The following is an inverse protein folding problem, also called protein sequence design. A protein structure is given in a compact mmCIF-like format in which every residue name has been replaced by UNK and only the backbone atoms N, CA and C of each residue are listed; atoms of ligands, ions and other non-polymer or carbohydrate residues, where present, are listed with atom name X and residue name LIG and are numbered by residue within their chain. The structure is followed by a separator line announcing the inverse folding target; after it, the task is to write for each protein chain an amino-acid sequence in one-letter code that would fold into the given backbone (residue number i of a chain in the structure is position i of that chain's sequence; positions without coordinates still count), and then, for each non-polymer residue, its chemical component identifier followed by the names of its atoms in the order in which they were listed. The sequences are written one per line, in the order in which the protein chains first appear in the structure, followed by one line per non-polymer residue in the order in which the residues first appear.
data_IF_294359137684
#
_entry.id   IF_294359137684
#
_cell.length_a   1.000
_cell.length_b   1.000
_cell.length_c   1.000
_cell.angle_alpha   90.00
_cell.angle_beta   90.00
_cell.angle_gamma   90.00
#
_symmetry.space_group_name_H-M   'P 1'
#
loop_
_entity.id
_entity.type
_entity.pdbx_description
1 polymer ?
#
# COMPACT_ATOMS: atom_id res chain seq x y z
N UNK A 1 6.72 17.41 16.20
CA UNK A 1 5.55 16.67 16.27
C UNK A 1 6.23 15.54 14.58
N UNK A 2 6.23 14.71 15.30
CA UNK A 2 6.97 13.63 14.10
C UNK A 2 5.50 13.26 13.43
N UNK A 3 5.71 13.89 11.74
CA UNK A 3 4.06 12.63 11.04
C UNK A 3 4.53 11.44 11.08
N UNK A 4 3.84 10.78 11.29
CA UNK A 4 3.59 8.93 10.75
C UNK A 4 3.60 9.00 9.43
N UNK A 5 4.67 8.85 8.81
CA UNK A 5 5.04 8.60 7.27
C UNK A 5 3.47 7.71 6.84
N UNK A 6 2.89 8.13 5.44
CA UNK A 6 2.10 7.42 5.42
C UNK A 6 0.65 7.55 5.93
N UNK A 7 0.71 8.74 6.89
CA UNK A 7 -0.67 8.87 7.73
C UNK A 7 -0.96 10.26 6.83
N UNK A 8 -1.80 10.16 5.81
CA UNK A 8 -2.32 10.80 5.09
C UNK A 8 -3.74 11.44 6.09
N UNK A 9 -3.77 13.02 5.77
CA UNK A 9 -4.68 13.93 7.32
C UNK A 9 -6.00 13.83 6.80
N UNK A 10 -6.02 13.90 5.24
CA UNK A 10 -7.81 13.79 4.56
C UNK A 10 -8.60 12.07 4.98
N UNK A 11 -7.68 11.05 5.74
CA UNK A 11 -8.31 9.56 6.37
C UNK A 11 -8.74 9.77 7.48
N UNK A 12 -8.92 10.89 8.26
CA UNK A 12 -9.28 11.43 9.59
C UNK A 12 -10.83 11.76 9.20
N UNK A 13 -11.00 12.48 8.07
CA UNK A 13 -12.56 12.77 7.90
C UNK A 13 -13.75 11.62 7.37
N UNK A 14 -12.73 10.23 7.48
CA UNK A 14 -13.44 9.23 6.46
C UNK A 14 -14.99 9.07 7.50
N UNK A 15 -16.01 8.31 7.19
CA UNK A 15 -16.56 8.03 8.16
C UNK A 15 -16.22 6.71 8.95
N UNK A 16 -16.28 7.13 10.24
CA UNK A 16 -15.57 6.19 11.27
C UNK A 16 -15.94 4.70 10.77
N UNK A 17 -16.76 4.12 9.85
CA UNK A 17 -17.54 2.97 9.52
C UNK A 17 -16.09 2.69 8.30
N UNK A 18 -15.20 3.55 7.72
CA UNK A 18 -14.28 3.59 6.67
C UNK A 18 -13.05 4.35 7.15
N UNK A 19 -12.46 3.94 8.04
CA UNK A 19 -10.38 4.49 7.95
C UNK A 19 -10.25 4.16 6.35
N UNK A 20 -9.39 5.24 5.99
CA UNK A 20 -8.35 4.41 4.64
C UNK A 20 -7.88 3.79 4.82
N UNK A 21 -8.50 2.34 5.15
CA UNK A 21 -7.51 1.28 4.99
C UNK A 21 -7.90 0.51 3.25
N UNK A 22 -7.18 0.37 2.71
CA UNK A 22 -7.02 -0.19 1.39
C UNK A 22 -8.27 -0.37 0.86
N UNK A 23 -8.06 -0.07 -0.50
CA UNK A 23 -8.88 -0.30 -1.86
C UNK A 23 -10.39 -1.03 -1.47
N UNK A 24 -11.20 -0.07 -0.74
CA UNK A 24 -12.83 -1.29 -0.11
C UNK A 24 -13.27 -1.23 -2.01
N UNK A 25 -13.86 -2.89 -1.98
CA UNK A 25 -14.28 -3.19 -2.92
C UNK A 25 -15.98 -2.91 -3.08
N UNK A 26 -16.57 -3.36 -3.96
CA UNK A 26 -18.11 -2.51 -4.11
C UNK A 26 -18.99 -2.74 -3.45
N UNK A 27 -18.51 -4.62 -2.82
CA UNK A 27 -19.21 -5.13 -1.94
C UNK A 27 -18.98 -5.02 -0.29
N UNK A 28 -17.95 -4.20 0.02
CA UNK A 28 -17.81 -3.27 0.93
C UNK A 28 -16.40 -4.02 1.68
N UNK A 29 -15.79 -5.11 1.17
CA UNK A 29 -14.72 -5.98 1.73
C UNK A 29 -13.40 -5.01 1.79
N UNK A 30 -12.67 -5.16 2.18
CA UNK A 30 -10.88 -4.46 2.13
C UNK A 30 -10.00 -5.54 1.61
N UNK A 31 -9.69 -4.95 0.82
CA UNK A 31 -8.08 -6.15 0.26
C UNK A 31 -6.48 -6.05 1.33
N UNK A 32 -6.46 -7.02 1.27
CA UNK A 32 -5.41 -7.82 2.30
C UNK A 32 -4.09 -6.99 1.32
N UNK A 33 -3.24 -6.15 2.33
CA UNK A 33 -2.00 -5.41 1.71
C UNK A 33 -1.24 -6.86 1.70
N UNK A 34 -0.30 -5.98 0.25
CA UNK A 34 0.83 -6.92 0.09
C UNK A 34 2.16 -6.51 1.38
N UNK A 35 2.93 -7.74 1.83
CA UNK A 35 3.96 -7.51 2.61
C UNK A 35 5.11 -8.15 2.03
N UNK A 36 6.07 -7.24 2.45
CA UNK A 36 7.96 -7.79 2.31
C UNK A 36 8.28 -8.43 3.57
N UNK A 37 9.40 -8.72 3.50
CA UNK A 37 10.30 -9.13 4.61
C UNK A 37 10.06 -8.42 5.73
N UNK A 38 10.55 -7.30 5.61
CA UNK A 38 10.58 -5.55 6.44
C UNK A 38 8.94 -5.93 7.11
N UNK A 39 7.55 -5.76 6.15
CA UNK A 39 6.71 -5.87 6.81
C UNK A 39 6.17 -7.10 7.95
N UNK A 40 6.87 -8.11 7.62
CA UNK A 40 6.85 -9.57 8.18
C UNK A 40 7.19 -9.48 9.13
N UNK A 41 8.60 -9.07 9.86
CA UNK A 41 9.16 -8.53 11.13
C UNK A 41 8.28 -7.73 12.16
N UNK A 42 7.66 -6.93 11.67
CA UNK A 42 7.00 -5.80 12.25
C UNK A 42 5.33 -6.44 12.75
N UNK A 43 5.14 -6.71 11.90
CA UNK A 43 3.59 -7.18 12.23
C UNK A 43 3.45 -8.55 13.34
N UNK A 44 4.35 -8.85 13.51
CA UNK A 44 4.21 -9.87 14.29
C UNK A 44 3.06 -11.50 14.52
N UNK A 45 3.02 -11.48 13.21
CA UNK A 45 2.23 -12.89 13.23
C UNK A 45 2.99 -14.42 12.62
N UNK A 46 1.77 -14.96 12.72
CA UNK A 46 1.96 -16.61 12.53
C UNK A 46 2.88 -16.77 10.57
N UNK A 47 3.54 -17.57 10.38
CA UNK A 47 3.88 -18.03 9.04
C UNK A 47 2.35 -17.96 8.51
N UNK A 48 1.21 -18.58 9.26
CA UNK A 48 0.06 -19.44 8.36
C UNK A 48 -0.93 -18.17 8.66
N UNK A 49 -0.54 -16.97 8.78
CA UNK A 49 -1.22 -15.58 8.19
C UNK A 49 -0.63 -14.97 7.13
N UNK A 50 0.04 -15.78 6.20
CA UNK A 50 0.39 -15.49 5.13
C UNK A 50 0.23 -16.12 4.11
N UNK A 51 -0.18 -15.80 2.71
CA UNK A 51 -0.44 -16.51 1.52
C UNK A 51 1.09 -17.30 1.35
N UNK A 52 0.74 -18.41 0.55
CA UNK A 52 1.94 -18.71 0.02
C UNK A 52 3.14 -17.70 -0.73
N UNK A 53 4.59 -17.64 -0.49
CA UNK A 53 5.38 -17.06 -1.03
C UNK A 53 5.30 -16.67 -2.55
N UNK A 54 5.02 -15.94 -3.29
CA UNK A 54 4.91 -15.85 -4.56
C UNK A 54 6.62 -14.59 -4.86
N UNK A 55 7.66 -15.63 -5.70
CA UNK A 55 8.41 -15.22 -5.86
C UNK A 55 8.51 -14.73 -7.63
N UNK A 56 9.60 -12.95 -7.69
CA UNK A 56 9.76 -12.68 -8.90
C UNK A 56 11.20 -12.49 -9.03
N UNK A 57 12.03 -13.51 -9.52
CA UNK A 57 13.35 -13.85 -9.78
C UNK A 57 13.63 -13.14 -8.26
N UNK A 58 14.99 -12.85 -7.57
CA UNK A 58 14.86 -12.92 -6.02
C UNK A 58 13.96 -12.15 -5.17
N UNK A 59 13.12 -11.50 -5.89
CA UNK A 59 12.30 -10.75 -4.78
C UNK A 59 11.09 -11.71 -4.36
N UNK A 60 10.98 -11.44 -2.75
CA UNK A 60 9.81 -12.53 -2.63
C UNK A 60 8.50 -11.28 -1.90
N UNK A 61 7.57 -11.77 -2.17
CA UNK A 61 5.77 -10.95 -1.56
C UNK A 61 5.27 -12.08 -1.18
N UNK A 62 4.54 -11.78 -0.36
CA UNK A 62 3.03 -12.48 0.41
C UNK A 62 2.20 -11.18 0.70
N UNK A 63 0.66 -11.51 0.65
CA UNK A 63 -0.20 -11.07 0.61
C UNK A 63 -0.57 -11.83 2.30
N UNK A 64 -1.05 -11.02 3.10
CA UNK A 64 -2.34 -11.37 4.14
C UNK A 64 -3.18 -12.33 4.32
N UNK A 65 -3.10 -13.72 4.64
CA UNK A 65 -4.55 -14.28 4.66
C UNK A 65 -5.75 -13.13 5.24
N UNK A 66 -7.25 -12.92 4.13
CA UNK A 66 -8.10 -12.30 4.71
C UNK A 66 -8.80 -13.46 5.60
N UNK A 67 -9.83 -12.65 6.36
CA UNK A 67 -10.79 -13.29 7.44
C UNK A 67 -11.99 -13.55 6.88
N UNK A 68 -12.05 -14.06 5.73
CA UNK A 68 -13.78 -13.73 4.99
C UNK A 68 -13.99 -12.76 4.55
N UNK A 69 -14.33 -11.53 5.63
CA UNK A 69 -14.96 -10.45 5.27
C UNK A 69 -13.90 -9.32 4.81
N UNK A 70 -12.09 -9.40 4.86
CA UNK A 70 -11.71 -8.70 4.27
C UNK A 70 -10.39 -8.57 5.30
N UNK A 71 -9.31 -7.38 5.18
CA UNK A 71 -8.44 -7.78 5.58
C UNK A 71 -8.52 -7.85 7.20
N UNK A 72 -6.97 -8.78 7.75
CA UNK A 72 -7.21 -9.57 8.88
C UNK A 72 -7.28 -8.23 10.12
N UNK A 73 -6.44 -7.19 10.05
CA UNK A 73 -6.39 -5.76 10.69
C UNK A 73 -7.67 -5.31 10.60
N UNK A 74 -8.37 -5.08 9.61
CA UNK A 74 -9.48 -4.48 9.65
C UNK A 74 -10.77 -4.84 10.27
N UNK A 75 -10.97 -4.54 11.68
CA UNK A 75 -11.58 -4.55 12.87
C UNK A 75 -12.33 -3.17 13.46
N UNK A 76 -13.53 -3.23 13.15
CA UNK A 76 -14.46 -2.10 14.15
C UNK A 76 -14.25 -0.68 13.20
N UNK A 77 -14.17 -1.06 11.71
CA UNK A 77 -14.19 0.32 10.93
C UNK A 77 -12.63 0.95 10.72
N UNK A 78 -11.36 0.17 11.72
CA UNK A 78 -10.20 0.54 11.78
C UNK A 78 -9.28 -0.69 11.42
N UNK A 79 -7.96 -0.23 11.20
CA UNK A 79 -6.80 -0.83 11.00
C UNK A 79 -6.35 -0.76 12.63
N UNK A 80 -5.97 -2.47 13.31
CA UNK A 80 -5.91 -2.67 14.57
C UNK A 80 -4.07 -2.37 14.71
N UNK A 81 -3.38 -2.26 13.38
CA UNK A 81 -2.09 -2.21 13.30
C UNK A 81 -1.98 -0.82 12.81
N UNK A 82 -2.94 0.08 12.92
CA UNK A 82 -2.41 1.34 11.90
C UNK A 82 -0.75 2.01 12.44
N UNK A 83 -0.28 1.69 13.40
CA UNK A 83 1.52 2.89 13.54
C UNK A 83 2.43 1.24 13.32
N UNK A 84 2.20 0.45 12.53
CA UNK A 84 2.89 -0.85 11.96
C UNK A 84 2.44 -0.99 11.17
N UNK A 85 1.58 -0.13 9.76
CA UNK A 85 0.60 -0.53 8.72
C UNK A 85 2.00 -1.13 8.02
N UNK A 86 1.51 -2.22 6.80
CA UNK A 86 2.62 -2.58 5.96
C UNK A 86 2.89 -1.47 4.86
N UNK A 87 4.02 -1.26 4.28
CA UNK A 87 4.33 -0.12 3.20
C UNK A 87 3.02 0.36 2.31
N UNK A 88 2.43 -0.86 1.46
CA UNK A 88 1.33 -1.06 1.18
C UNK A 88 0.00 -0.30 1.30
N UNK A 89 -0.51 -0.20 2.60
CA UNK A 89 -1.14 0.34 3.68
C UNK A 89 -0.61 2.07 3.69
N UNK A 90 0.71 2.07 3.63
CA UNK A 90 1.51 3.74 4.13
C UNK A 90 1.19 4.38 2.57
N UNK A 91 1.23 3.53 1.51
CA UNK A 91 1.28 4.51 -0.20
C UNK A 91 -0.15 4.72 -0.40
N UNK A 92 -1.37 4.22 0.09
CA UNK A 92 -2.43 4.54 -0.05
C UNK A 92 -3.22 5.65 0.98
N UNK A 93 -3.87 6.76 -0.05
CA UNK A 93 -4.19 5.98 -1.80
C UNK A 93 -3.22 6.46 -2.84
N UNK A 94 -1.75 6.84 -2.85
CA UNK A 94 -1.67 6.57 -3.83
C UNK A 94 -0.53 5.26 -3.86
N UNK A 95 -0.36 4.86 -4.45
CA UNK A 95 0.54 3.79 -5.26
C UNK A 95 1.55 3.89 -6.72
N UNK A 96 2.10 2.98 -6.97
CA UNK A 96 3.01 2.82 -8.16
C UNK A 96 2.24 1.68 -9.02
N UNK A 97 2.20 2.01 -10.54
CA UNK A 97 1.91 1.14 -11.54
C UNK A 97 3.29 1.05 -12.22
N UNK A 98 3.73 -0.32 -12.92
CA UNK A 98 4.24 -0.13 -14.41
C UNK A 98 3.50 -0.12 -15.78
N UNK A 99 4.13 0.79 -16.45
CA UNK A 99 3.22 1.59 -17.67
C UNK A 99 4.81 0.82 -18.73
N UNK A 100 5.06 0.30 -19.84
CA UNK A 100 5.64 0.21 -20.89
C UNK A 100 7.48 0.79 -20.48
N UNK A 101 8.08 0.24 -19.31
CA UNK A 101 9.11 0.34 -18.72
C UNK A 101 9.03 1.32 -17.78
N UNK A 102 8.18 2.14 -17.50
CA UNK A 102 8.54 2.97 -16.90
C UNK A 102 7.58 3.02 -15.34
N UNK A 103 7.73 3.54 -14.77
CA UNK A 103 7.24 3.68 -13.03
C UNK A 103 6.57 4.55 -13.37
N UNK A 104 4.93 4.66 -12.75
CA UNK A 104 4.38 5.62 -12.83
C UNK A 104 3.51 6.30 -11.43
N UNK A 105 3.56 6.98 -10.65
CA UNK A 105 2.67 7.39 -9.46
C UNK A 105 1.27 7.69 -10.12
N UNK A 106 0.39 6.63 -9.16
CA UNK A 106 -1.24 6.85 -9.32
C UNK A 106 -2.17 7.23 -8.22
N UNK A 107 -3.22 7.69 -8.06
CA UNK A 107 -3.89 7.61 -7.28
C UNK A 107 -5.26 7.44 -7.10
N UNK A 108 -5.72 6.39 -6.18
CA UNK A 108 -6.58 5.98 -6.19
C UNK A 108 -8.13 6.50 -6.59
N UNK A 109 -9.29 6.63 -7.25
CA UNK A 109 -10.49 7.26 -7.38
C UNK A 109 -11.60 6.60 -6.51
N UNK A 110 -11.73 5.24 -6.42
CA UNK A 110 -12.65 4.70 -5.83
C UNK A 110 -11.98 4.35 -3.85
N UNK A 111 -12.35 5.62 -3.40
CA UNK A 111 -12.01 6.20 -1.58
C UNK A 111 -13.32 6.07 -1.03
N UNK A 112 -13.12 6.19 0.06
CA UNK A 112 -13.88 7.26 1.05
C UNK A 112 -14.24 8.36 0.35
N UNK A 113 -15.63 8.89 0.68
CA UNK A 113 -16.19 10.01 0.22
C UNK A 113 -15.76 11.25 0.53
N UNK A 114 -14.42 11.65 0.48
CA UNK A 114 -13.54 12.59 0.90
C UNK A 114 -12.76 12.86 0.13
N UNK A 115 -13.47 14.47 -0.83
CA UNK A 115 -12.56 15.15 -1.50
C UNK A 115 -10.78 15.05 -1.27
N UNK A 116 -10.06 14.85 -1.97
CA UNK A 116 -8.81 14.66 -1.38
C UNK A 116 -7.83 15.44 -2.62
N UNK A 117 -6.43 16.03 -3.14
CA UNK A 117 -5.70 16.52 -4.18
C UNK A 117 -4.72 15.62 -3.95
N UNK A 118 -4.33 14.40 -4.68
CA UNK A 118 -3.51 13.98 -4.28
C UNK A 118 -2.23 14.64 -4.61
N UNK A 119 -1.92 15.36 -5.31
CA UNK A 119 -0.96 16.71 -4.90
C UNK A 119 -0.16 17.24 -3.74
N UNK A 120 -1.41 16.96 -2.85
CA UNK A 120 -0.91 17.69 -1.82
C UNK A 120 -0.28 16.62 -1.02
N UNK A 121 -0.01 15.19 -0.83
CA UNK A 121 0.67 14.06 -0.39
C UNK A 121 1.73 13.27 -1.64
N UNK A 122 1.54 13.80 -2.39
CA UNK A 122 2.90 13.19 -3.27
C UNK A 122 4.18 12.88 -2.81
N UNK A 123 4.60 14.18 -2.37
CA UNK A 123 5.52 14.36 -1.89
C UNK A 123 5.94 13.48 -0.12
N UNK A 124 4.63 12.89 0.22
CA UNK A 124 5.05 12.38 1.73
C UNK A 124 4.51 10.89 0.99
N UNK A 125 4.45 10.37 0.00
CA UNK A 125 4.30 9.01 -0.55
C UNK A 125 5.64 8.75 -0.88
N UNK A 126 6.11 10.27 -1.87
CA UNK A 126 7.81 9.54 -2.24
C UNK A 126 8.71 9.49 -1.41
N UNK A 127 8.61 10.02 0.27
CA UNK A 127 9.51 9.74 0.64
C UNK A 127 9.22 8.40 1.69
N UNK A 128 8.37 7.32 1.04
CA UNK A 128 8.13 6.28 1.63
C UNK A 128 9.29 5.24 0.46
N UNK A 129 9.02 6.10 -0.77
CA UNK A 129 9.58 4.65 -1.60
C UNK A 129 10.87 4.61 -1.40
N UNK A 130 12.14 5.16 -0.71
CA UNK A 130 12.95 4.16 -0.20
C UNK A 130 13.12 2.78 0.65
N UNK A 131 11.87 2.85 1.57
CA UNK A 131 11.03 1.56 2.04
C UNK A 131 10.87 0.66 1.22
N UNK A 132 10.42 0.76 -0.20
CA UNK A 132 10.09 -0.59 -0.79
C UNK A 132 11.38 -0.55 -1.49
N UNK A 133 12.76 0.46 -2.06
CA UNK A 133 13.84 0.19 -1.91
C UNK A 133 13.74 -0.99 -3.50
N UNK A 134 14.66 -1.84 -3.33
CA UNK A 134 14.54 -2.75 -4.74
C UNK A 134 13.51 -3.84 -4.64
N UNK A 135 12.82 -3.51 -4.36
CA UNK A 135 11.20 -4.09 -4.42
C UNK A 135 10.34 -3.27 -5.17
N UNK A 136 10.39 -2.07 -5.83
CA UNK A 136 9.91 -1.07 -6.34
C UNK A 136 8.80 -1.76 -7.62
N UNK A 137 9.55 -2.25 -8.05
CA UNK A 137 8.98 -2.62 -9.85
C UNK A 137 8.29 -3.96 -9.53
N UNK A 138 8.86 -4.60 -8.44
CA UNK A 138 8.31 -6.11 -8.11
C UNK A 138 6.50 -5.41 -7.87
N UNK A 139 6.40 -4.31 -6.93
CA UNK A 139 5.18 -3.66 -5.86
C UNK A 139 4.39 -3.52 -7.29
N UNK A 140 5.19 -2.56 -8.00
CA UNK A 140 4.21 -1.80 -9.18
C UNK A 140 3.88 -2.93 -10.16
N UNK A 141 4.48 -4.09 -10.30
CA UNK A 141 4.07 -5.33 -11.30
C UNK A 141 3.43 -6.09 -10.56
N UNK A 142 3.15 -6.42 -9.02
CA UNK A 142 2.59 -7.33 -8.53
C UNK A 142 1.10 -7.16 -9.00
N UNK A 143 0.38 -8.68 -9.23
CA UNK A 143 -0.70 -9.15 -9.43
C UNK A 143 -1.07 -10.08 -8.23
N UNK A 144 -1.81 -9.86 -7.61
CA UNK A 144 -2.16 -10.78 -6.55
C UNK A 144 -4.35 -10.52 -6.14
N UNK A 145 -4.53 -11.94 -5.73
CA UNK A 145 -6.17 -11.46 -5.90
C UNK A 145 -6.48 -10.32 -5.01
N UNK A 146 -7.07 -9.45 -5.26
CA UNK A 146 -7.29 -8.63 -4.24
C UNK A 146 -6.64 -7.17 -4.44
N UNK A 147 -5.87 -7.13 -5.51
CA UNK A 147 -5.19 -6.09 -5.79
C UNK A 147 -5.25 -5.00 -7.18
N UNK A 148 -6.60 -4.82 -7.26
CA UNK A 148 -7.03 -4.66 -8.47
C UNK A 148 -6.42 -2.89 -8.01
N UNK A 149 -5.42 -1.98 -8.95
CA UNK A 149 -4.29 -0.80 -9.05
C UNK A 149 -5.95 -0.02 -10.14
N UNK A 150 -7.17 -0.29 -9.84
CA UNK A 150 -8.26 0.48 -10.59
C UNK A 150 -9.40 0.78 -9.91
N UNK A 151 -10.09 1.94 -10.08
CA UNK A 151 -10.05 2.89 -10.80
C UNK A 151 -8.76 4.03 -10.47
N UNK A 152 -7.78 4.40 -11.40
CA UNK A 152 -7.28 5.35 -10.62
C UNK A 152 -6.75 6.72 -11.51
N UNK A 153 -6.02 7.46 -11.46
CA UNK A 153 -5.64 8.95 -12.16
C UNK A 153 -3.47 8.53 -12.65
N UNK A 154 -3.32 8.83 -13.52
CA UNK A 154 -1.81 8.91 -13.20
C UNK A 154 -1.24 10.32 -13.04
N UNK A 155 -0.65 10.41 -11.85
CA UNK A 155 0.17 11.65 -11.58
C UNK A 155 1.54 12.09 -12.18
N UNK A 156 2.64 11.80 -11.69
CA UNK A 156 3.46 11.48 -12.69
C UNK A 156 4.83 10.35 -13.06
N UNK A 157 6.13 9.99 -13.37
CA UNK A 157 6.92 9.23 -13.45
C UNK A 157 7.50 9.13 -12.05
N UNK A 158 7.88 7.71 -11.70
CA UNK A 158 8.64 7.94 -10.34
C UNK A 158 9.79 8.56 -11.03
N UNK A 159 10.63 9.12 -9.93
CA UNK A 159 12.26 9.10 -10.01
C UNK A 159 13.04 8.36 -9.17
N UNK A 160 13.59 7.19 -9.24
CA UNK A 160 14.42 6.14 -8.81
C UNK A 160 15.78 7.22 -8.16
N UNK A 161 16.14 7.16 -7.33
CA UNK A 161 17.44 8.12 -6.93
C UNK A 161 18.35 6.68 -7.09
N UNK A 162 19.59 7.46 -8.05
CA UNK A 162 20.61 6.22 -8.34
C UNK A 162 21.10 5.71 -6.53
N UNK A 163 20.90 4.35 -6.44
CA UNK A 163 21.78 3.79 -5.62
C UNK A 163 23.18 4.19 -5.50
N UNK A 164 23.11 4.58 -4.29
CA UNK A 164 24.55 5.26 -3.98
C UNK A 164 25.60 3.76 -4.06
N UNK A 165 26.65 3.58 -4.97
CA UNK A 165 27.46 2.54 -4.37
C UNK A 165 27.60 1.78 -3.47
N UNK A 166 27.51 0.89 -3.32
CA UNK A 166 28.61 0.06 -1.90
C UNK A 166 29.41 0.55 -1.69
N UNK A 167 29.80 1.50 -0.98
CA UNK A 167 31.73 1.45 -0.56
C UNK A 167 32.59 0.04 0.48
#
# INVERSE_FOLDING_TARGET
MIKDKGTYSFCQKCPSSGNCCSRVKRNGSVDAPVVFDSDMEALSLNSDDYSEVKHYGNYKARAIHTNGDGCYFFQGGKCTVYDRRPIDCRLFPLDIIEKEGRLIWIAYKNLCPVEFNPEDYLEDAKSLLSELGDNVFLYANLILPGMDKEPYIELEEVELQPSLPDH
#
